data_IF_418608732716
#
_entry.id   IF_418608732716
#
_cell.length_a   1.000
_cell.length_b   1.000
_cell.length_c   1.000
_cell.angle_alpha   90.00
_cell.angle_beta   90.00
_cell.angle_gamma   90.00
#
_symmetry.space_group_name_H-M   'P 1'
#
loop_
_entity.id
_entity.type
_entity.pdbx_description
1 polymer ?
#
# COMPACT_ATOMS: atom_id res chain seq x y z
N UNK A 1 69.87 10.34 -31.90
CA UNK A 1 69.04 11.34 -31.07
C UNK A 1 67.44 11.02 -31.07
N UNK A 2 67.01 10.08 -30.85
CA UNK A 2 65.59 9.78 -30.77
C UNK A 2 64.76 9.83 -29.11
N UNK A 3 63.86 10.34 -29.17
CA UNK A 3 62.68 11.00 -28.57
C UNK A 3 62.14 10.09 -27.27
N UNK A 4 62.63 9.84 -26.79
CA UNK A 4 61.78 9.41 -25.32
C UNK A 4 60.23 8.40 -25.38
N UNK A 5 60.55 7.50 -25.67
CA UNK A 5 59.19 6.79 -24.48
C UNK A 5 59.13 6.59 -23.31
N UNK A 6 58.15 6.73 -22.31
CA UNK A 6 57.50 6.41 -21.35
C UNK A 6 56.72 5.38 -21.07
N UNK A 7 56.99 4.76 -19.74
CA UNK A 7 56.73 3.31 -19.55
C UNK A 7 55.03 3.41 -19.24
N UNK A 8 54.09 2.29 -19.74
CA UNK A 8 52.87 2.02 -18.90
C UNK A 8 53.02 1.09 -17.86
N UNK A 9 52.71 1.99 -16.52
CA UNK A 9 53.25 0.59 -15.48
C UNK A 9 52.22 -0.82 -15.41
N UNK A 10 52.57 -1.49 -14.45
CA UNK A 10 52.32 -3.04 -15.31
C UNK A 10 51.33 -3.52 -14.80
N UNK A 11 50.42 -4.67 -15.69
CA UNK A 11 49.43 -5.39 -15.19
C UNK A 11 48.67 -5.43 -13.84
N UNK A 12 47.17 -5.02 -14.04
CA UNK A 12 46.54 -5.14 -13.38
C UNK A 12 45.27 -6.75 -13.65
N UNK A 13 45.64 -7.15 -13.87
CA UNK A 13 45.07 -9.12 -13.00
C UNK A 13 43.84 -8.89 -14.07
N UNK A 14 44.27 -9.36 -15.45
CA UNK A 14 42.96 -10.22 -16.23
C UNK A 14 43.18 -11.51 -15.73
N UNK A 15 41.92 -11.80 -14.24
CA UNK A 15 42.01 -13.05 -13.96
C UNK A 15 41.83 -14.40 -14.78
N UNK A 16 42.92 -15.31 -15.77
CA UNK A 16 42.58 -16.01 -16.31
C UNK A 16 41.41 -16.75 -15.80
N UNK A 17 39.86 -16.85 -16.75
CA UNK A 17 39.72 -18.35 -16.28
C UNK A 17 40.14 -19.78 -15.93
N UNK A 18 40.41 -19.65 -14.85
CA UNK A 18 40.89 -21.15 -14.49
C UNK A 18 39.52 -22.38 -14.95
N UNK A 19 40.04 -22.97 -16.17
CA UNK A 19 39.02 -24.46 -16.24
C UNK A 19 39.71 -25.32 -15.57
N UNK A 20 39.29 -25.41 -14.42
CA UNK A 20 38.89 -26.70 -13.69
C UNK A 20 38.13 -26.45 -12.23
N UNK A 21 36.83 -26.37 -12.21
CA UNK A 21 35.96 -26.62 -11.21
C UNK A 21 35.66 -28.17 -11.66
N UNK A 22 36.29 -28.69 -11.03
CA UNK A 22 35.33 -30.59 -10.86
C UNK A 22 33.76 -29.25 -10.56
N UNK A 23 32.57 -30.07 -11.31
CA UNK A 23 31.59 -29.91 -10.61
C UNK A 23 31.33 -31.13 -9.35
N UNK A 24 31.68 -30.56 -8.34
CA UNK A 24 30.77 -30.49 -7.08
C UNK A 24 29.24 -30.37 -7.15
N UNK A 25 28.76 -31.05 -7.66
CA UNK A 25 27.48 -31.19 -7.81
C UNK A 25 27.04 -30.98 -5.94
N UNK A 26 27.45 -30.04 -5.40
CA UNK A 26 26.79 -29.41 -3.86
C UNK A 26 25.47 -30.43 -4.13
N UNK A 27 25.24 -30.90 -3.85
CA UNK A 27 24.07 -31.66 -3.48
C UNK A 27 23.70 -31.28 -2.03
N UNK A 28 22.99 -29.78 -1.92
CA UNK A 28 22.29 -29.05 -0.87
C UNK A 28 21.58 -30.77 -0.01
N UNK A 29 22.03 -30.60 1.28
CA UNK A 29 21.26 -32.01 1.79
C UNK A 29 19.87 -31.73 1.50
N UNK A 30 18.81 -32.87 1.89
CA UNK A 30 17.23 -32.48 2.02
C UNK A 30 16.80 -31.38 2.43
N UNK A 31 17.32 -30.92 3.93
CA UNK A 31 17.16 -30.11 4.49
C UNK A 31 17.41 -28.07 4.32
N UNK A 32 18.50 -28.57 2.90
CA UNK A 32 19.11 -27.24 2.23
C UNK A 32 18.09 -26.80 1.42
N UNK A 33 17.47 -27.79 0.73
CA UNK A 33 16.81 -27.09 -0.70
C UNK A 33 15.96 -25.86 -0.89
N UNK A 34 16.23 -25.26 -1.59
CA UNK A 34 15.66 -23.40 -1.33
C UNK A 34 14.20 -23.44 -1.21
N UNK A 35 13.76 -23.92 -0.31
CA UNK A 35 12.17 -23.38 0.04
C UNK A 35 11.63 -22.04 -0.33
N UNK A 36 10.41 -22.08 -1.35
CA UNK A 36 10.33 -20.51 -1.36
C UNK A 36 9.76 -20.18 -0.50
N UNK A 37 9.32 -18.91 -0.47
CA UNK A 37 8.51 -18.07 0.95
C UNK A 37 9.24 -18.12 1.87
N UNK A 38 8.41 -18.06 2.70
CA UNK A 38 9.22 -17.45 4.11
C UNK A 38 9.70 -18.46 5.13
N UNK A 39 10.81 -17.82 5.75
CA UNK A 39 11.08 -19.23 6.37
C UNK A 39 10.77 -20.34 7.51
N UNK A 40 10.43 -21.37 7.06
CA UNK A 40 9.82 -21.99 7.56
C UNK A 40 10.10 -22.91 9.22
N UNK A 41 10.72 -22.28 10.09
CA UNK A 41 11.01 -22.35 11.86
C UNK A 41 10.67 -21.06 11.87
N UNK A 42 9.21 -21.25 12.24
CA UNK A 42 8.43 -20.19 13.59
C UNK A 42 9.87 -20.40 15.08
N UNK A 43 10.81 -18.81 14.68
CA UNK A 43 11.35 -18.53 16.00
C UNK A 43 10.24 -17.94 16.85
N UNK A 44 9.69 -18.23 18.59
CA UNK A 44 9.25 -17.56 19.26
C UNK A 44 9.31 -16.07 19.23
N UNK A 45 10.41 -15.40 18.74
CA UNK A 45 10.78 -13.77 18.40
C UNK A 45 9.66 -13.02 17.64
N UNK A 46 9.66 -13.98 16.28
CA UNK A 46 9.28 -13.51 15.32
C UNK A 46 7.59 -13.55 15.50
N UNK A 47 6.84 -14.36 16.79
CA UNK A 47 5.42 -14.87 17.42
C UNK A 47 5.31 -13.60 18.13
N UNK A 48 6.21 -12.95 18.95
CA UNK A 48 6.12 -12.12 19.83
C UNK A 48 6.55 -10.47 19.02
N UNK A 49 7.20 -10.84 18.11
CA UNK A 49 6.90 -9.28 17.13
C UNK A 49 5.97 -9.06 16.13
N UNK A 50 5.19 -10.25 15.65
CA UNK A 50 4.06 -10.64 14.75
C UNK A 50 3.11 -9.61 15.72
N UNK A 51 2.56 -10.00 17.00
CA UNK A 51 1.38 -9.81 17.81
C UNK A 51 2.03 -8.43 18.59
N UNK A 52 3.32 -7.69 18.65
CA UNK A 52 3.52 -6.53 19.17
C UNK A 52 2.97 -5.63 18.04
N UNK A 53 2.93 -5.92 16.63
CA UNK A 53 2.45 -5.14 15.29
C UNK A 53 1.02 -5.08 15.49
N UNK A 54 0.29 -6.27 15.82
CA UNK A 54 -1.04 -6.54 15.82
C UNK A 54 -1.31 -5.68 16.55
N UNK A 55 -0.78 -5.42 17.77
CA UNK A 55 -1.73 -4.47 19.04
C UNK A 55 -0.90 -3.17 18.79
N UNK A 56 -0.10 -3.20 18.03
CA UNK A 56 0.83 -1.25 18.05
C UNK A 56 -0.09 -0.47 17.06
N UNK A 57 0.20 -0.95 15.76
CA UNK A 57 -0.75 -0.24 14.60
C UNK A 57 -1.94 0.12 14.78
N UNK A 58 -3.17 -0.38 15.59
CA UNK A 58 -4.18 0.16 15.65
C UNK A 58 -4.05 0.82 16.95
N UNK A 59 -3.34 0.91 18.16
CA UNK A 59 -3.09 1.64 18.66
C UNK A 59 -2.72 3.38 18.22
N UNK A 60 -1.73 3.03 17.15
CA UNK A 60 -0.97 4.15 16.82
C UNK A 60 -2.40 4.84 16.10
N UNK A 61 -3.42 4.07 15.07
CA UNK A 61 -4.10 4.81 14.61
C UNK A 61 -5.15 5.85 15.72
N UNK A 62 -5.13 4.84 16.51
CA UNK A 62 -5.91 5.40 17.46
C UNK A 62 -5.78 6.77 18.28
N UNK A 63 -3.97 6.60 18.66
CA UNK A 63 -3.55 7.79 19.48
C UNK A 63 -3.35 9.08 18.47
N UNK A 64 -3.31 8.57 16.75
CA UNK A 64 -3.08 9.48 15.97
C UNK A 64 -4.48 10.24 15.75
N UNK A 65 -5.38 9.24 16.07
CA UNK A 65 -6.90 10.09 15.85
C UNK A 65 -7.14 11.35 16.71
N UNK A 66 -6.96 10.42 18.12
CA UNK A 66 -6.91 11.15 19.44
C UNK A 66 -5.80 12.90 19.53
N UNK A 67 -4.73 12.58 18.80
CA UNK A 67 -3.95 13.76 18.89
C UNK A 67 -4.39 14.83 17.98
N UNK A 68 -5.16 14.27 16.66
CA UNK A 68 -5.74 15.02 15.83
C UNK A 68 -6.83 15.95 16.31
N UNK A 69 -7.79 15.48 17.51
CA UNK A 69 -9.34 15.86 17.31
C UNK A 69 -9.13 16.67 19.11
N UNK A 70 -8.11 15.73 19.74
CA UNK A 70 -7.72 16.28 21.50
C UNK A 70 -6.59 17.01 21.49
N UNK A 71 -5.85 17.30 21.11
CA UNK A 71 -4.59 17.58 21.13
C UNK A 71 -4.36 18.52 19.80
N UNK A 72 -4.90 18.88 19.22
CA UNK A 72 -5.16 20.19 18.06
C UNK A 72 -3.49 19.17 17.38
N UNK A 73 -3.83 18.22 16.56
CA UNK A 73 -2.65 17.61 16.01
C UNK A 73 -0.87 17.82 16.59
N UNK A 74 -1.08 18.20 17.94
CA UNK A 74 -0.01 18.54 18.82
C UNK A 74 1.05 17.63 19.01
N UNK A 75 1.87 16.58 18.26
CA UNK A 75 1.95 14.85 19.38
C UNK A 75 2.73 15.51 20.64
N UNK A 76 3.65 16.44 20.34
CA UNK A 76 4.11 17.13 21.92
C UNK A 76 3.31 17.35 23.44
N UNK A 77 1.78 17.73 22.92
CA UNK A 77 1.22 17.68 24.04
C UNK A 77 0.39 16.43 24.24
N UNK A 78 0.40 15.93 23.46
CA UNK A 78 -0.67 14.24 23.85
C UNK A 78 1.00 13.64 24.12
N UNK A 79 2.29 13.36 24.03
CA UNK A 79 3.05 12.89 24.27
C UNK A 79 3.04 13.20 26.20
N UNK A 80 2.86 14.93 26.21
CA UNK A 80 3.38 15.49 27.92
C UNK A 80 2.01 14.89 29.04
N UNK A 81 0.71 14.47 27.87
CA UNK A 81 -0.34 14.24 28.61
C UNK A 81 0.04 12.29 29.10
N UNK A 82 0.27 11.95 27.99
CA UNK A 82 1.12 10.53 28.47
C UNK A 82 1.84 9.88 29.33
N UNK A 83 2.99 10.79 28.97
CA UNK A 83 3.70 11.19 30.62
C UNK A 83 3.04 11.23 31.49
N UNK A 84 2.24 12.39 31.76
CA UNK A 84 1.58 12.58 33.29
C UNK A 84 0.57 11.68 33.59
N UNK A 85 -0.28 11.10 32.69
CA UNK A 85 -1.50 10.86 33.05
C UNK A 85 -1.67 9.03 32.84
N UNK A 86 -0.33 8.47 31.60
CA UNK A 86 -0.76 7.25 31.54
C UNK A 86 -1.13 7.01 29.41
N UNK A 87 -0.93 6.58 29.23
CA UNK A 87 -1.09 6.04 27.93
C UNK A 87 -2.97 6.06 27.48
N UNK A 88 -3.13 5.00 28.29
CA UNK A 88 -4.70 4.18 28.45
C UNK A 88 -5.35 5.55 28.82
N UNK A 89 -5.15 5.93 30.12
CA UNK A 89 -5.95 6.98 30.57
C UNK A 89 -6.62 8.41 29.76
N UNK A 90 -5.06 8.90 28.57
CA UNK A 90 -5.65 9.71 27.66
C UNK A 90 -6.52 9.18 26.68
N UNK A 91 -6.11 8.32 26.07
CA UNK A 91 -6.69 7.84 24.77
C UNK A 91 -8.12 7.30 25.44
N UNK A 92 -8.29 6.77 26.66
CA UNK A 92 -9.73 6.08 26.85
C UNK A 92 -10.90 7.50 27.14
N UNK A 93 -9.93 8.52 27.61
CA UNK A 93 -11.11 10.39 28.01
C UNK A 93 -11.53 10.40 26.81
N UNK A 94 -10.33 10.82 25.59
CA UNK A 94 -10.61 11.02 24.51
C UNK A 94 -11.21 9.85 23.21
N UNK A 95 -11.66 8.85 23.82
CA UNK A 95 -11.60 7.99 23.02
C UNK A 95 -12.74 7.98 21.66
N UNK A 96 -12.84 7.34 20.35
CA UNK A 96 -13.55 7.56 19.52
C UNK A 96 -15.00 7.57 19.52
N UNK A 97 -16.07 8.31 19.56
CA UNK A 97 -17.15 8.13 19.49
C UNK A 97 -17.53 7.02 18.37
N UNK A 98 -18.16 5.39 19.02
CA UNK A 98 -19.05 4.58 18.25
C UNK A 98 -20.08 5.09 17.58
N UNK A 99 -20.73 4.70 16.47
CA UNK A 99 -22.04 5.01 15.98
C UNK A 99 -22.39 3.73 14.89
N UNK A 100 -23.64 3.33 15.07
CA UNK A 100 -24.16 1.97 14.51
C UNK A 100 -24.55 2.35 13.19
N UNK A 101 -24.86 3.80 12.85
CA UNK A 101 -25.53 4.43 11.97
C UNK A 101 -23.87 4.83 10.59
N UNK A 102 -22.85 4.95 11.37
CA UNK A 102 -21.63 4.98 10.62
C UNK A 102 -20.64 4.00 10.27
N UNK A 103 -21.06 2.84 11.14
CA UNK A 103 -20.56 1.63 11.16
C UNK A 103 -21.31 1.13 9.67
N UNK A 104 -22.93 1.09 9.85
CA UNK A 104 -23.38 0.70 8.48
C UNK A 104 -22.90 1.50 7.40
N UNK A 105 -22.64 2.88 7.25
CA UNK A 105 -22.31 3.67 6.01
C UNK A 105 -20.70 3.03 5.36
N UNK A 106 -20.31 3.15 6.61
CA UNK A 106 -18.90 2.22 6.02
C UNK A 106 -19.10 0.64 5.55
N UNK A 107 -19.73 -0.15 6.13
CA UNK A 107 -20.54 -1.21 6.06
C UNK A 107 -21.08 -1.35 3.99
N UNK A 108 -21.86 -0.51 3.95
CA UNK A 108 -22.76 -0.41 2.92
C UNK A 108 -21.59 0.31 1.51
N UNK A 109 -20.17 1.26 1.95
CA UNK A 109 -19.00 1.55 1.46
C UNK A 109 -18.34 0.51 0.78
N UNK A 110 -17.72 -0.47 1.78
CA UNK A 110 -17.31 -1.49 1.54
C UNK A 110 -17.72 -2.71 0.48
N UNK A 111 -19.30 -2.63 0.36
CA UNK A 111 -20.42 -3.70 -0.31
C UNK A 111 -20.44 -2.85 -1.70
N UNK A 112 -19.90 -0.98 -1.69
CA UNK A 112 -20.29 -0.74 -3.17
C UNK A 112 -19.11 -1.07 -3.68
N UNK A 113 -18.20 -0.59 -3.39
CA UNK A 113 -16.85 -0.96 -3.89
C UNK A 113 -16.57 -2.68 -4.32
N UNK A 114 -17.21 -3.53 -3.28
CA UNK A 114 -17.34 -4.89 -3.85
C UNK A 114 -18.12 -5.37 -4.77
N UNK A 115 -18.82 -4.30 -4.78
CA UNK A 115 -20.30 -4.55 -6.31
C UNK A 115 -19.48 -3.76 -7.66
N UNK A 116 -18.76 -2.55 -7.50
CA UNK A 116 -18.10 -2.29 -8.27
C UNK A 116 -16.65 -3.00 -8.82
N UNK A 117 -16.27 -3.41 -7.72
CA UNK A 117 -14.98 -4.78 -8.35
C UNK A 117 -15.30 -5.82 -9.36
N UNK A 118 -16.06 -6.47 -8.93
CA UNK A 118 -17.04 -7.51 -9.65
C UNK A 118 -17.70 -7.06 -10.75
N UNK A 119 -18.85 -6.13 -11.04
CA UNK A 119 -19.53 -6.16 -11.83
C UNK A 119 -18.96 -4.97 -13.21
N UNK A 120 -18.28 -3.77 -12.64
CA UNK A 120 -17.54 -3.10 -13.36
C UNK A 120 -16.63 -3.56 -14.81
N UNK A 121 -16.66 -3.07 -15.78
CA UNK A 121 -16.26 -3.61 -16.92
C UNK A 121 -14.69 -3.19 -16.76
N UNK A 122 -13.79 -3.84 -17.18
CA UNK A 122 -12.33 -3.41 -17.07
C UNK A 122 -11.31 -4.65 -18.11
N UNK A 123 -10.08 -3.87 -18.75
CA UNK A 123 -9.27 -4.83 -19.21
C UNK A 123 -9.03 -6.22 -17.88
N UNK A 124 -8.36 -7.07 -18.64
CA UNK A 124 -8.25 -8.26 -17.99
C UNK A 124 -6.64 -8.66 -18.03
N UNK A 125 -5.78 -8.11 -16.80
CA UNK A 125 -4.41 -8.76 -16.94
C UNK A 125 -3.59 -9.97 -16.22
N UNK A 126 -2.62 -10.57 -16.36
CA UNK A 126 -1.85 -11.63 -15.68
C UNK A 126 -1.31 -11.04 -14.65
N UNK A 127 -1.26 -11.82 -13.82
CA UNK A 127 -0.42 -11.34 -12.80
C UNK A 127 0.99 -12.36 -12.65
N UNK A 128 1.57 -12.50 -11.53
CA UNK A 128 2.94 -13.18 -11.73
C UNK A 128 2.39 -14.54 -11.47
N UNK A 129 3.39 -15.23 -11.92
CA UNK A 129 3.20 -16.66 -11.68
C UNK A 129 3.46 -17.64 -10.45
N UNK A 130 2.61 -17.82 -9.54
CA UNK A 130 2.52 -18.16 -8.31
C UNK A 130 3.63 -19.18 -8.21
N UNK A 131 4.87 -19.68 -6.88
CA UNK A 131 5.30 -20.79 -6.90
C UNK A 131 4.53 -22.25 -7.04
N UNK A 132 3.59 -22.52 -6.84
CA UNK A 132 3.07 -23.63 -7.44
C UNK A 132 2.66 -23.68 -8.79
N UNK A 133 2.80 -22.77 -9.48
CA UNK A 133 2.91 -22.67 -10.89
C UNK A 133 1.58 -21.77 -11.64
N UNK A 134 0.93 -21.28 -10.88
CA UNK A 134 -0.65 -20.79 -10.62
C UNK A 134 -0.55 -19.31 -11.51
N UNK A 135 -1.38 -19.13 -12.65
CA UNK A 135 -1.07 -17.94 -13.07
C UNK A 135 -2.56 -17.29 -13.67
N UNK A 136 -2.31 -16.44 -12.44
CA UNK A 136 -3.78 -15.80 -12.47
C UNK A 136 -4.08 -14.15 -13.25
N UNK A 137 -5.31 -14.30 -13.36
CA UNK A 137 -6.29 -13.89 -14.10
C UNK A 137 -6.76 -12.48 -12.99
N UNK A 138 -6.80 -11.10 -13.47
CA UNK A 138 -7.12 -9.97 -12.52
C UNK A 138 -7.86 -8.92 -13.64
N UNK A 139 -9.42 -8.71 -13.29
CA UNK A 139 -10.12 -7.50 -14.15
C UNK A 139 -9.48 -6.10 -13.25
N UNK A 140 -8.58 -5.06 -14.32
CA UNK A 140 -8.12 -4.20 -13.57
C UNK A 140 -9.54 -2.81 -13.53
N UNK A 141 -10.41 -2.35 -13.19
CA UNK A 141 -11.14 -1.55 -13.52
C UNK A 141 -11.43 -0.58 -12.50
N UNK A 142 -10.27 -0.41 -11.95
CA UNK A 142 -9.83 0.75 -10.65
C UNK A 142 -10.39 2.17 -10.90
N UNK A 143 -10.17 2.42 -12.26
CA UNK A 143 -9.90 3.57 -12.75
C UNK A 143 -11.68 4.01 -13.30
N UNK A 144 -12.03 3.27 -13.66
CA UNK A 144 -13.86 2.93 -13.36
C UNK A 144 -14.45 3.47 -12.66
N UNK A 145 -14.02 2.63 -11.65
CA UNK A 145 -14.80 2.73 -10.09
C UNK A 145 -14.30 3.80 -9.35
N UNK A 146 -13.36 4.59 -10.14
CA UNK A 146 -12.77 5.70 -8.53
C UNK A 146 -14.03 6.85 -9.95
N UNK A 147 -14.09 6.89 -10.64
CA UNK A 147 -15.06 7.82 -11.58
C UNK A 147 -16.58 7.51 -11.29
N UNK A 148 -16.78 6.35 -10.99
CA UNK A 148 -18.22 5.84 -10.71
C UNK A 148 -18.31 6.31 -9.36
N UNK A 149 -17.61 6.04 -8.50
CA UNK A 149 -17.27 6.15 -6.78
C UNK A 149 -17.86 8.00 -7.19
N UNK A 150 -16.46 8.90 -7.46
CA UNK A 150 -16.61 10.16 -7.16
C UNK A 150 -18.03 10.73 -7.99
N UNK A 151 -18.18 10.18 -9.35
CA UNK A 151 -19.40 10.90 -9.84
C UNK A 151 -20.79 10.50 -8.79
N UNK A 152 -21.13 9.53 -8.03
CA UNK A 152 -22.28 8.97 -7.69
C UNK A 152 -21.88 9.47 -6.08
N UNK A 153 -20.78 10.23 -5.20
CA UNK A 153 -20.62 11.00 -4.02
C UNK A 153 -21.34 12.18 -4.52
N UNK A 154 -20.52 12.93 -5.66
CA UNK A 154 -20.63 14.26 -5.97
C UNK A 154 -22.14 14.57 -6.16
N UNK A 155 -23.24 13.49 -6.63
CA UNK A 155 -24.40 13.90 -7.52
C UNK A 155 -24.82 13.49 -5.98
N UNK A 156 -24.75 12.52 -4.73
CA UNK A 156 -25.60 12.84 -3.41
C UNK A 156 -25.69 13.86 -2.90
N UNK A 157 -24.35 14.58 -2.98
CA UNK A 157 -23.55 15.53 -2.47
C UNK A 157 -25.03 16.85 -2.89
N UNK A 158 -24.79 16.67 -4.70
CA UNK A 158 -25.94 17.54 -4.76
C UNK A 158 -27.58 17.72 -4.68
N UNK A 159 -27.72 16.56 -4.31
CA UNK A 159 -29.09 16.47 -3.81
C UNK A 159 -29.30 16.33 -2.28
N UNK A 160 -28.62 16.97 -1.58
CA UNK A 160 -28.39 16.96 -0.21
C UNK A 160 -28.55 15.81 0.34
N UNK A 161 -28.47 14.57 -0.04
CA UNK A 161 -28.54 12.63 0.39
C UNK A 161 -27.63 12.65 0.73
N UNK A 162 -26.38 13.24 0.77
CA UNK A 162 -25.12 12.83 1.81
C UNK A 162 -24.32 14.44 2.05
N UNK A 163 -23.96 14.60 3.45
CA UNK A 163 -23.33 15.63 3.56
C UNK A 163 -21.63 15.58 2.95
N UNK A 164 -20.98 16.61 2.24
CA UNK A 164 -19.90 17.02 1.66
C UNK A 164 -19.14 16.76 2.47
N UNK A 165 -19.18 17.20 4.13
CA UNK A 165 -18.24 16.98 5.31
C UNK A 165 -18.50 15.71 6.09
N UNK A 166 -19.33 15.40 6.03
CA UNK A 166 -19.66 13.56 6.42
C UNK A 166 -18.41 12.41 7.02
N UNK A 167 -17.48 12.81 6.13
CA UNK A 167 -16.16 11.72 6.61
C UNK A 167 -15.14 12.20 7.98
N UNK A 168 -15.24 13.73 7.80
CA UNK A 168 -14.21 14.40 9.00
C UNK A 168 -15.27 14.94 10.42
N UNK A 169 -16.55 15.03 10.11
CA UNK A 169 -17.73 14.63 11.32
C UNK A 169 -17.82 13.67 11.80
N UNK A 170 -17.47 12.26 11.10
CA UNK A 170 -17.74 10.86 11.66
C UNK A 170 -16.30 9.96 11.92
N UNK A 171 -15.22 11.01 11.51
CA UNK A 171 -14.26 10.24 11.40
C UNK A 171 -13.32 9.06 12.35
N UNK A 172 -13.68 9.88 13.79
CA UNK A 172 -13.96 8.79 14.97
C UNK A 172 -14.72 6.94 15.18
N UNK A 173 -15.84 7.10 14.45
CA UNK A 173 -16.69 6.48 14.09
C UNK A 173 -16.04 5.61 13.30
N UNK A 174 -15.54 6.27 12.06
CA UNK A 174 -15.27 6.10 10.88
C UNK A 174 -13.84 5.09 11.04
N UNK A 175 -12.98 5.16 11.59
CA UNK A 175 -11.67 4.72 12.43
C UNK A 175 -12.04 3.62 12.94
N UNK A 176 -12.92 3.19 13.39
CA UNK A 176 -13.52 2.16 14.65
C UNK A 176 -13.64 0.94 14.02
N UNK A 177 -15.10 1.54 13.04
CA UNK A 177 -15.11 0.28 12.12
C UNK A 177 -14.18 -0.07 11.15
N UNK A 178 -12.91 1.17 10.44
CA UNK A 178 -12.23 0.14 9.87
C UNK A 178 -11.16 -0.77 10.63
N UNK A 179 -11.08 -0.12 11.72
CA UNK A 179 -10.48 -1.35 12.70
C UNK A 179 -10.87 -2.67 12.84
N UNK A 180 -12.38 -2.51 13.37
CA UNK A 180 -13.05 -3.83 13.34
C UNK A 180 -13.05 -4.44 12.07
N UNK A 181 -13.47 -3.69 10.53
CA UNK A 181 -13.42 -4.93 9.43
C UNK A 181 -11.98 -5.05 9.18
N UNK A 182 -10.65 -4.36 9.46
CA UNK A 182 -9.89 -5.23 9.36
C UNK A 182 -9.16 -6.12 9.96
N UNK A 183 -9.33 -5.89 11.08
CA UNK A 183 -9.23 -7.38 11.94
C UNK A 183 -9.92 -8.77 11.54
N UNK A 184 -11.00 -7.90 11.55
CA UNK A 184 -12.33 -9.13 10.55
C UNK A 184 -11.84 -9.97 9.54
N UNK A 185 -11.53 -9.16 8.46
CA UNK A 185 -11.17 -9.77 7.26
C UNK A 185 -9.54 -10.85 7.87
N UNK A 186 -8.86 -9.70 8.76
CA UNK A 186 -7.79 -10.65 8.88
C UNK A 186 -7.90 -12.24 9.54
N UNK A 187 -8.60 -12.37 10.14
CA UNK A 187 -8.86 -13.65 10.98
C UNK A 187 -9.93 -14.47 9.94
N UNK A 188 -11.14 -13.99 9.20
CA UNK A 188 -11.74 -14.91 7.93
C UNK A 188 -10.43 -14.84 7.19
N UNK A 189 -9.67 -14.23 6.39
CA UNK A 189 -8.59 -15.06 5.76
C UNK A 189 -7.76 -16.20 6.16
N UNK A 190 -7.18 -15.77 7.66
CA UNK A 190 -6.43 -16.92 8.21
C UNK A 190 -7.63 -18.14 8.01
N UNK A 191 -8.71 -18.06 8.62
CA UNK A 191 -9.53 -19.15 8.74
C UNK A 191 -9.87 -19.98 7.04
N UNK A 192 -10.15 -19.02 6.16
CA UNK A 192 -10.24 -19.35 4.92
C UNK A 192 -9.01 -20.19 4.77
N UNK A 193 -7.87 -19.81 4.98
CA UNK A 193 -6.53 -20.45 4.06
C UNK A 193 -6.34 -22.00 4.68
N UNK A 194 -7.19 -22.15 5.91
CA UNK A 194 -7.15 -23.64 6.85
C UNK A 194 -8.66 -24.26 5.90
N UNK A 195 -9.22 -23.73 6.07
CA UNK A 195 -10.71 -24.85 5.23
C UNK A 195 -11.02 -24.73 3.69
N UNK A 196 -10.89 -23.63 3.04
CA UNK A 196 -10.52 -23.27 2.07
C UNK A 196 -9.68 -22.28 0.88
N UNK A 197 -8.81 -22.34 0.94
CA UNK A 197 -7.91 -22.07 -0.02
C UNK A 197 -8.38 -22.30 -1.56
N UNK A 198 -7.80 -21.13 -2.04
CA UNK A 198 -7.88 -21.17 -3.39
C UNK A 198 -6.82 -22.00 -4.46
N UNK A 199 -5.52 -22.30 -3.68
CA UNK A 199 -4.48 -23.02 -4.11
C UNK A 199 -4.06 -23.69 -2.51
N UNK A 200 -4.17 -24.67 -2.42
CA UNK A 200 -3.91 -25.54 -1.17
C UNK A 200 -1.95 -25.00 -1.37
N UNK A 201 -1.43 -25.46 -2.75
CA UNK A 201 0.11 -25.52 -2.86
C UNK A 201 0.20 -23.95 -2.45
N UNK A 202 0.09 -23.08 -2.98
CA UNK A 202 0.54 -21.66 -2.61
C UNK A 202 -0.09 -21.09 -0.83
N UNK A 203 -0.21 -22.27 -0.18
CA UNK A 203 0.04 -22.05 1.18
C UNK A 203 1.52 -22.17 2.18
N UNK A 204 1.38 -21.09 2.81
CA UNK A 204 2.77 -21.27 3.45
C UNK A 204 2.86 -20.81 5.06
N UNK A 205 2.81 -22.04 6.12
CA UNK A 205 2.69 -22.02 7.15
C UNK A 205 4.28 -21.78 7.39
N UNK A 206 4.29 -20.96 9.27
CA UNK A 206 5.36 -20.79 9.60
C UNK A 206 5.54 -21.74 11.10
N UNK A 207 4.42 -22.37 11.72
CA UNK A 207 4.55 -23.27 12.86
C UNK A 207 4.22 -22.36 13.79
N UNK A 208 4.04 -21.09 13.52
CA UNK A 208 3.26 -19.62 14.97
C UNK A 208 2.22 -19.46 14.11
N UNK A 209 1.14 -19.32 15.19
CA UNK A 209 -0.36 -19.09 14.61
C UNK A 209 -0.45 -17.70 14.38
N UNK A 210 0.36 -17.04 15.53
CA UNK A 210 0.38 -15.42 15.77
C UNK A 210 1.23 -14.87 14.54
N UNK A 211 2.52 -14.94 13.99
CA UNK A 211 2.90 -14.49 13.13
C UNK A 211 2.31 -15.11 11.48
N UNK A 212 1.53 -16.51 11.65
CA UNK A 212 0.88 -16.46 10.16
C UNK A 212 -0.47 -15.69 9.95
N UNK A 213 -1.25 -15.42 11.61
CA UNK A 213 -2.04 -14.32 11.26
C UNK A 213 -1.61 -12.79 10.69
N UNK A 214 -0.30 -12.80 11.27
CA UNK A 214 -0.08 -11.27 11.14
C UNK A 214 0.55 -11.12 9.63
N UNK A 215 1.42 -12.34 8.73
CA UNK A 215 1.82 -12.43 7.54
C UNK A 215 1.56 -12.72 6.43
N UNK A 216 0.10 -13.58 6.84
CA UNK A 216 -1.24 -14.46 5.95
C UNK A 216 -0.26 -15.87 6.32
N UNK A 217 -1.75 -16.81 5.51
CA UNK A 217 -1.30 -18.35 5.06
C UNK A 217 -1.11 -17.99 3.35
N UNK A 218 -2.42 -17.96 3.01
CA UNK A 218 -2.44 -18.16 1.48
C UNK A 218 -2.14 -16.99 0.91
N UNK A 219 -1.16 -17.20 -0.24
CA UNK A 219 -0.66 -16.28 -1.45
C UNK A 219 -1.88 -15.26 -1.88
N UNK A 220 -2.76 -15.72 -2.66
CA UNK A 220 -4.17 -14.96 -2.97
C UNK A 220 -5.42 -14.94 -2.94
N UNK A 221 -5.91 -15.26 -2.08
CA UNK A 221 -7.05 -15.38 -1.69
C UNK A 221 -8.26 -14.84 -2.73
N UNK A 222 -8.93 -15.68 -2.89
CA UNK A 222 -10.15 -15.23 -3.90
C UNK A 222 -11.64 -16.03 -3.54
N UNK A 223 -12.61 -15.05 -3.30
CA UNK A 223 -14.11 -15.61 -3.43
C UNK A 223 -14.89 -15.66 -4.36
N UNK A 224 -15.53 -15.96 -4.65
CA UNK A 224 -16.74 -15.82 -5.71
C UNK A 224 -16.06 -15.95 -7.17
N UNK A 225 -15.17 -16.78 -6.97
CA UNK A 225 -14.55 -17.34 -8.74
C UNK A 225 -13.01 -16.28 -8.46
N UNK A 226 -13.31 -15.02 -9.36
CA UNK A 226 -12.26 -14.19 -9.79
C UNK A 226 -12.12 -12.88 -8.53
N UNK A 227 -12.38 -13.24 -7.39
CA UNK A 227 -12.66 -11.77 -6.44
C UNK A 227 -11.14 -11.64 -5.88
N UNK A 228 -10.66 -11.14 -5.98
CA UNK A 228 -9.31 -11.58 -4.97
C UNK A 228 -9.08 -10.04 -4.14
N UNK A 229 -8.75 -10.62 -2.96
CA UNK A 229 -8.87 -9.79 -1.85
C UNK A 229 -7.95 -9.04 -1.88
N UNK A 230 -6.76 -9.23 -2.18
CA UNK A 230 -5.42 -8.38 -1.75
C UNK A 230 -5.75 -6.82 -2.98
N UNK A 231 -6.28 -7.31 -3.87
CA UNK A 231 -6.11 -6.43 -5.12
C UNK A 231 -7.61 -5.60 -4.39
N UNK A 232 -8.58 -6.32 -4.33
CA UNK A 232 -10.26 -5.23 -3.34
C UNK A 232 -9.52 -4.39 -2.49
N UNK A 233 -9.03 -4.91 -1.28
CA UNK A 233 -8.96 -4.26 -0.20
C UNK A 233 -8.10 -2.97 -0.21
N UNK A 234 -6.93 -3.26 -1.16
CA UNK A 234 -5.74 -2.15 -1.35
C UNK A 234 -6.30 -1.33 -2.63
N UNK A 235 -6.78 -1.56 -3.11
CA UNK A 235 -7.52 -0.82 -4.40
C UNK A 235 -8.83 -0.56 -4.68
N UNK A 236 -9.88 -0.61 -3.60
CA UNK A 236 -11.21 0.07 -3.96
C UNK A 236 -11.19 0.45 -2.37
N UNK A 237 -11.96 -0.41 -1.25
CA UNK A 237 -12.32 1.01 0.25
C UNK A 237 -10.70 1.29 0.42
N UNK A 238 -10.06 0.41 0.66
CA UNK A 238 -8.70 1.75 0.24
C UNK A 238 -8.08 2.99 -0.01
N UNK A 239 -7.29 2.69 -1.25
CA UNK A 239 -7.19 4.09 -2.39
C UNK A 239 -8.43 5.00 -2.94
N UNK A 240 -9.29 4.12 -3.06
CA UNK A 240 -10.13 4.96 -3.74
C UNK A 240 -11.27 5.74 -2.17
N UNK A 241 -11.08 5.44 -1.14
CA UNK A 241 -11.16 6.31 -0.40
C UNK A 241 -10.28 7.36 0.25
N UNK A 242 -9.14 7.44 -0.34
CA UNK A 242 -8.12 8.44 -0.11
C UNK A 242 -8.58 9.93 -0.35
N UNK A 243 -9.05 9.86 -1.68
CA UNK A 243 -9.16 11.42 -2.54
C UNK A 243 -10.65 11.47 -2.07
N UNK A 244 -11.61 10.78 -1.43
CA UNK A 244 -12.76 10.97 -0.81
C UNK A 244 -12.59 11.90 0.21
N UNK A 245 -11.92 11.15 1.27
CA UNK A 245 -11.71 11.89 2.19
C UNK A 245 -11.20 13.28 2.52
N UNK A 246 -10.03 13.15 1.43
CA UNK A 246 -9.29 14.62 0.90
C UNK A 246 -10.50 15.69 0.60
N UNK A 247 -11.46 15.15 -0.35
CA UNK A 247 -12.59 16.27 -0.90
C UNK A 247 -13.33 16.32 0.38
N UNK A 248 -14.09 15.29 1.42
CA UNK A 248 -14.48 15.83 2.53
C UNK A 248 -14.03 16.71 3.34
N UNK A 249 -12.94 16.56 3.74
CA UNK A 249 -11.74 17.52 4.53
C UNK A 249 -12.01 19.36 3.54
N UNK A 250 -11.49 18.90 2.47
CA UNK A 250 -11.92 20.06 2.06
C UNK A 250 -13.39 20.58 2.54
N UNK A 251 -14.42 20.41 2.45
CA UNK A 251 -15.84 20.04 2.26
C UNK A 251 -16.14 21.10 3.93
N UNK A 252 -15.12 20.20 4.65
CA UNK A 252 -15.27 20.79 6.07
C UNK A 252 -15.08 21.81 6.46
N UNK A 253 -13.97 21.84 5.74
CA UNK A 253 -12.64 23.54 6.24
C UNK A 253 -14.04 24.32 5.58
N UNK A 254 -14.49 23.90 4.51
CA UNK A 254 -15.31 25.65 3.88
C UNK A 254 -16.46 25.32 4.91
N UNK A 255 -17.23 24.56 5.54
CA UNK A 255 -18.37 24.61 6.69
C UNK A 255 -17.78 25.42 7.94
N UNK A 256 -16.22 25.02 8.24
CA UNK A 256 -16.10 26.01 9.60
C UNK A 256 -15.63 27.28 9.71
N UNK A 257 -15.07 27.81 8.29
CA UNK A 257 -14.35 28.85 8.08
C UNK A 257 -15.24 29.68 7.09
N UNK A 258 -15.81 29.29 6.31
CA UNK A 258 -16.78 30.26 5.04
C UNK A 258 -15.78 30.23 3.80
N UNK A 259 -13.94 29.76 4.32
CA UNK A 259 -13.34 29.84 3.08
C UNK A 259 -12.46 28.43 3.12
N UNK A 260 -11.68 28.23 1.74
CA UNK A 260 -10.85 27.06 1.83
C UNK A 260 -9.48 27.69 1.27
N UNK A 261 -8.38 27.40 2.20
CA UNK A 261 -7.02 27.68 2.13
C UNK A 261 -6.26 26.96 1.50
N UNK A 262 -5.88 27.62 0.13
CA UNK A 262 -4.72 26.92 -1.00
C UNK A 262 -4.13 25.48 -0.91
N UNK A 263 -4.01 25.55 0.36
CA UNK A 263 -2.67 24.47 0.95
C UNK A 263 -3.44 23.09 1.32
N UNK A 264 -4.60 22.69 1.59
CA UNK A 264 -5.35 21.73 1.16
C UNK A 264 -5.57 21.08 0.06
N UNK A 265 -6.06 22.29 -0.48
CA UNK A 265 -6.26 21.75 -2.13
C UNK A 265 -5.10 21.52 -3.11
N UNK A 266 -3.95 22.18 -2.39
CA UNK A 266 -2.35 21.26 -3.26
C UNK A 266 -2.38 20.12 -2.60
N UNK A 267 -2.59 19.88 -1.95
CA UNK A 267 -1.71 18.28 -1.14
C UNK A 267 -3.46 17.71 -1.55
N UNK A 268 -4.36 18.26 -1.76
CA UNK A 268 -5.40 17.23 -2.36
C UNK A 268 -4.79 16.50 -4.25
N UNK A 269 -4.80 17.77 -4.53
CA UNK A 269 -4.06 17.76 -5.78
C UNK A 269 -3.02 16.57 -6.07
N UNK A 270 -1.86 16.47 -5.04
CA UNK A 270 -0.67 15.98 -4.99
C UNK A 270 -1.55 14.22 -4.92
N UNK A 271 -2.01 14.32 -3.67
CA UNK A 271 -2.70 12.94 -3.71
C UNK A 271 -3.64 12.59 -4.56
N UNK A 272 -4.41 13.10 -5.68
CA UNK A 272 -5.14 12.59 -6.71
C UNK A 272 -4.37 12.13 -7.60
N UNK A 273 -3.07 13.30 -8.23
CA UNK A 273 -2.57 12.83 -8.84
C UNK A 273 -1.88 11.58 -9.32
N UNK A 274 -1.30 11.08 -7.51
CA UNK A 274 -0.67 9.84 -7.14
C UNK A 274 -2.07 8.69 -7.33
N UNK A 275 -3.18 9.02 -6.71
CA UNK A 275 -4.42 7.99 -6.70
C UNK A 275 -4.46 7.46 -8.29
N UNK A 276 -4.69 8.53 -9.09
CA UNK A 276 -5.51 8.61 -10.39
C UNK A 276 -4.13 7.40 -11.07
N UNK A 277 -3.10 8.44 -11.06
CA UNK A 277 -1.49 7.26 -11.63
C UNK A 277 -1.71 6.13 -11.28
N UNK A 278 -1.83 5.85 -10.01
CA UNK A 278 -2.23 3.95 -9.21
C UNK A 278 -3.28 3.83 -10.01
N UNK A 279 -4.17 4.11 -10.11
CA UNK A 279 -5.44 3.45 -11.04
C UNK A 279 -5.22 3.31 -13.14
N UNK A 280 -4.33 4.24 -13.64
CA UNK A 280 -4.17 4.24 -15.08
C UNK A 280 -3.11 3.00 -14.64
N UNK A 281 -2.32 2.83 -14.19
CA UNK A 281 -1.54 2.08 -14.05
C UNK A 281 -1.76 0.71 -13.10
N UNK A 282 -3.02 0.03 -13.07
CA UNK A 282 -3.59 -0.29 -11.34
C UNK A 282 -2.98 -2.21 -11.92
N UNK A 283 -2.55 -2.60 -13.69
CA UNK A 283 -2.23 -3.70 -14.10
C UNK A 283 -0.70 -4.07 -14.11
N UNK A 284 0.22 -2.82 -13.29
CA UNK A 284 1.30 -2.68 -12.64
C UNK A 284 1.84 -2.84 -11.12
N UNK A 285 0.55 -3.14 -10.63
CA UNK A 285 0.36 -3.56 -8.98
C UNK A 285 0.23 -4.98 -9.10
N UNK A 286 -0.04 -5.48 -9.87
CA UNK A 286 -0.24 -6.94 -10.20
C UNK A 286 1.42 -7.87 -9.95
N UNK A 287 2.23 -6.89 -10.40
CA UNK A 287 3.95 -7.20 -10.29
C UNK A 287 4.33 -7.17 -8.57
N UNK A 288 3.97 -6.08 -7.95
CA UNK A 288 4.40 -5.68 -6.75
C UNK A 288 4.90 -6.82 -6.04
N UNK A 289 5.34 -6.65 -4.93
CA UNK A 289 5.59 -7.36 -3.69
C UNK A 289 4.47 -8.17 -2.78
N UNK A 290 3.59 -6.92 -2.86
CA UNK A 290 2.18 -7.64 -2.20
C UNK A 290 1.17 -8.39 -3.13
N UNK A 291 1.48 -8.24 -3.85
CA UNK A 291 0.40 -9.04 -4.83
C UNK A 291 1.30 -10.42 -5.22
N UNK A 292 2.36 -10.14 -5.41
CA UNK A 292 3.01 -11.47 -6.11
C UNK A 292 4.38 -12.28 -5.09
N UNK A 293 4.05 -11.88 -3.91
CA UNK A 293 5.50 -12.23 -2.73
C UNK A 293 4.76 -12.26 -1.67
N UNK A 294 4.49 -11.80 -1.27
CA UNK A 294 3.58 -11.48 0.03
C UNK A 294 2.20 -12.68 0.38
N UNK A 295 1.41 -12.95 1.41
CA UNK A 295 0.64 -13.77 1.58
C UNK A 295 -0.24 -12.99 2.60
N UNK A 296 -1.60 -13.48 2.34
CA UNK A 296 -2.75 -12.43 3.01
C UNK A 296 -3.44 -12.86 4.05
N UNK A 297 -2.95 -11.88 4.90
CA UNK A 297 -2.91 -11.37 6.77
C UNK A 297 -3.08 -10.21 7.07
N UNK A 298 -3.14 -10.19 8.31
CA UNK A 298 -3.55 -8.58 8.97
C UNK A 298 -2.57 -8.00 8.42
N UNK A 299 -1.32 -7.89 7.78
CA UNK A 299 -0.59 -6.68 7.54
C UNK A 299 -0.87 -6.11 6.36
N UNK A 300 -1.68 -7.07 5.38
CA UNK A 300 -2.26 -6.21 4.08
C UNK A 300 -3.83 -6.02 3.98
N UNK A 301 -4.60 -7.11 5.13
CA UNK A 301 -5.84 -6.22 5.33
C UNK A 301 -6.03 -5.58 6.04
N UNK A 302 -6.06 -5.28 7.37
CA UNK A 302 -5.62 -3.83 8.27
C UNK A 302 -5.34 -3.21 7.54
N UNK A 303 -3.70 -3.18 7.06
CA UNK A 303 -3.01 -2.25 6.50
C UNK A 303 -3.86 -1.40 5.33
N UNK A 304 -4.68 -2.35 4.24
CA UNK A 304 -5.44 -1.38 3.21
C UNK A 304 -6.62 -0.51 3.98
N UNK A 305 -7.49 -1.66 4.34
CA UNK A 305 -8.77 -1.03 5.52
C UNK A 305 -8.31 0.56 6.20
N UNK A 306 -7.30 0.40 6.88
CA UNK A 306 -6.92 1.32 8.01
C UNK A 306 -5.97 2.03 8.54
N UNK A 307 -5.08 1.87 7.66
CA UNK A 307 -4.08 2.33 7.76
C UNK A 307 -3.38 3.30 6.45
N UNK A 308 -3.82 2.74 5.31
CA UNK A 308 -3.88 3.46 3.91
C UNK A 308 -5.14 4.49 4.90
N UNK A 309 -6.14 4.52 4.14
CA UNK A 309 -7.03 5.34 4.40
C UNK A 309 -6.97 6.60 5.64
N UNK A 310 -6.32 6.18 6.85
CA UNK A 310 -6.47 6.52 8.04
C UNK A 310 -4.92 7.46 8.21
N UNK A 311 -3.77 6.83 7.89
CA UNK A 311 -2.74 7.68 7.94
C UNK A 311 -2.19 8.51 6.85
N UNK A 312 -2.30 7.94 5.65
CA UNK A 312 -2.10 8.87 4.18
C UNK A 312 -3.06 10.05 3.97
N UNK A 313 -3.64 10.50 4.74
CA UNK A 313 -4.18 11.40 4.81
C UNK A 313 -4.54 12.45 5.91
N UNK A 314 -3.37 12.17 6.51
CA UNK A 314 -3.45 13.11 8.19
C UNK A 314 -3.23 14.43 7.63
N UNK A 315 -2.25 14.91 6.16
CA UNK A 315 -2.12 16.02 6.22
C UNK A 315 -3.83 16.99 5.72
N UNK A 316 -4.56 16.38 4.80
CA UNK A 316 -6.14 16.74 5.23
C UNK A 316 -6.88 16.48 6.10
N UNK A 317 -6.42 16.08 6.97
CA UNK A 317 -7.41 15.55 7.90
C UNK A 317 -7.21 16.56 9.21
N UNK A 318 -5.78 17.09 9.13
CA UNK A 318 -5.37 18.23 9.83
C UNK A 318 -5.63 19.71 9.35
N UNK A 319 -5.45 19.03 8.20
CA UNK A 319 -5.68 21.11 7.47
C UNK A 319 -7.43 21.56 7.48
N UNK A 320 -7.95 20.18 7.41
CA UNK A 320 -9.44 20.38 7.40
C UNK A 320 -10.17 20.34 9.05
N UNK A 321 -9.18 20.42 10.04
CA UNK A 321 -9.34 19.89 11.44
C UNK A 321 -8.98 21.95 11.66
N UNK A 322 -7.70 21.75 11.54
CA UNK A 322 -6.96 22.81 12.04
C UNK A 322 -6.65 23.73 10.81
N UNK A 323 -7.41 24.54 9.95
CA UNK A 323 -7.18 25.59 9.17
C UNK A 323 -5.87 26.48 9.28
N UNK A 324 -4.92 26.90 9.16
CA UNK A 324 -3.73 27.08 8.79
C UNK A 324 -3.36 27.67 7.68
N UNK A 325 -3.34 28.70 7.82
CA UNK A 325 -2.68 29.83 6.49
C UNK A 325 -1.44 29.66 6.38
N UNK A 326 -0.74 29.42 5.34
CA UNK A 326 0.59 29.37 5.22
C UNK A 326 0.88 30.65 3.53
N UNK A 327 2.24 30.98 3.69
CA UNK A 327 2.30 32.17 2.33
C UNK A 327 2.89 31.42 1.28
N UNK A 328 1.95 32.06 0.03
CA UNK A 328 2.35 31.38 -1.61
C UNK A 328 3.64 30.97 -1.23
N UNK A 329 4.65 31.80 -0.87
CA UNK A 329 5.85 31.54 -1.88
C UNK A 329 6.15 29.65 -1.36
N UNK A 330 5.84 29.26 0.08
CA UNK A 330 6.59 28.00 0.89
C UNK A 330 4.99 27.06 -0.09
N UNK A 331 3.59 27.33 -0.33
CA UNK A 331 2.69 26.81 -0.85
C UNK A 331 3.25 26.42 -2.31
N UNK A 332 3.79 27.37 -3.15
CA UNK A 332 4.61 26.68 -4.36
C UNK A 332 5.56 26.15 -4.51
N UNK A 333 6.61 26.29 -3.21
CA UNK A 333 7.97 25.90 -3.21
C UNK A 333 7.60 24.52 -2.98
N UNK A 334 6.91 23.96 -1.68
CA UNK A 334 6.28 22.64 -1.72
C UNK A 334 5.56 22.24 -3.05
N UNK A 335 4.31 22.56 -3.37
CA UNK A 335 3.80 21.99 -4.62
C UNK A 335 4.95 21.82 -5.33
N UNK A 336 5.52 22.70 -5.82
CA UNK A 336 6.86 22.49 -6.80
C UNK A 336 7.64 21.05 -6.89
N UNK A 337 7.87 21.20 -5.39
CA UNK A 337 8.81 19.41 -4.82
C UNK A 337 7.88 18.36 -5.55
N UNK A 338 6.69 18.64 -4.51
CA UNK A 338 5.71 17.16 -4.90
C UNK A 338 5.67 17.07 -6.59
N UNK A 339 5.26 17.92 -7.67
CA UNK A 339 5.34 17.91 -8.78
C UNK A 339 6.20 17.21 -9.26
N UNK A 340 7.86 17.91 -9.01
CA UNK A 340 9.39 17.75 -9.46
C UNK A 340 9.19 15.92 -9.14
N UNK A 341 9.08 15.33 -7.77
CA UNK A 341 9.18 14.01 -7.01
C UNK A 341 8.18 13.14 -8.29
N UNK A 342 7.08 13.35 -8.21
CA UNK A 342 6.08 12.83 -9.14
C UNK A 342 6.75 12.26 -10.77
N UNK A 343 7.26 13.76 -11.49
CA UNK A 343 7.88 13.62 -12.60
C UNK A 343 9.02 13.07 -12.37
N UNK A 344 9.97 12.42 -11.38
CA UNK A 344 11.39 11.71 -12.14
C UNK A 344 10.61 10.57 -11.65
N UNK A 345 9.12 10.25 -10.34
CA UNK A 345 8.80 8.85 -10.33
C UNK A 345 8.52 8.21 -11.29
N UNK A 346 7.74 8.97 -12.35
CA UNK A 346 6.76 8.49 -13.97
C UNK A 346 8.08 8.49 -14.57
N UNK A 347 8.77 9.24 -14.83
CA UNK A 347 10.24 8.96 -15.64
C UNK A 347 10.85 7.92 -15.88
N UNK A 348 11.58 7.47 -14.19
CA UNK A 348 12.02 6.61 -13.87
C UNK A 348 11.58 5.26 -14.86
N UNK A 349 10.23 4.77 -14.01
CA UNK A 349 9.20 4.08 -14.31
C UNK A 349 9.03 3.27 -15.76
N UNK A 350 8.79 4.52 -16.47
CA UNK A 350 8.86 4.47 -17.90
C UNK A 350 10.19 4.05 -19.14
N UNK A 351 11.46 5.20 -18.55
CA UNK A 351 12.77 4.15 -18.94
C UNK A 351 12.73 3.03 -18.65
N UNK A 352 12.62 2.27 -16.97
CA UNK A 352 12.54 1.00 -17.20
C UNK A 352 12.22 0.53 -17.60
N UNK A 353 10.34 0.47 -18.03
CA UNK A 353 9.59 -0.46 -18.73
C UNK A 353 10.03 -0.18 -20.46
N UNK A 354 10.77 1.21 -20.91
CA UNK A 354 10.74 0.98 -22.09
C UNK A 354 12.37 0.64 -22.29
N UNK A 355 12.99 -0.09 -21.61
CA UNK A 355 14.07 -0.61 -21.62
C UNK A 355 14.22 -1.92 -21.83
N UNK A 356 12.96 -2.50 -20.88
CA UNK A 356 12.78 -3.67 -20.73
C UNK A 356 12.08 -4.50 -21.88
N UNK A 357 11.26 -3.87 -22.49
CA UNK A 357 10.18 -4.19 -23.61
C UNK A 357 11.46 -3.98 -24.85
N UNK A 358 12.37 -2.61 -25.20
CA UNK A 358 12.98 -3.09 -26.24
C UNK A 358 14.04 -3.79 -25.77
N UNK A 359 14.33 -4.59 -24.94
CA UNK A 359 15.86 -5.57 -24.89
C UNK A 359 16.42 -4.87 -24.92
N UNK A 360 16.96 -3.37 -24.66
CA UNK A 360 17.80 -2.73 -24.22
C UNK A 360 18.11 -1.40 -25.33
N UNK A 361 17.68 -2.22 -26.52
CA UNK A 361 17.16 -1.40 -27.78
C UNK A 361 17.07 -0.35 -27.83
N UNK A 362 17.20 0.91 -27.13
CA UNK A 362 16.60 2.03 -27.07
C UNK A 362 17.35 3.06 -26.70
N UNK A 363 17.20 4.31 -27.07
CA UNK A 363 17.91 5.87 -26.56
C UNK A 363 17.32 6.11 -24.99
N UNK A 364 18.29 6.31 -24.20
CA UNK A 364 18.02 7.07 -22.68
C UNK A 364 18.35 8.44 -22.96
N UNK A 365 18.32 9.48 -22.79
CA UNK A 365 18.63 10.86 -23.12
C UNK A 365 19.57 11.10 -24.15
N UNK A 366 19.07 10.31 -25.38
CA UNK A 366 20.13 11.07 -26.55
C UNK A 366 21.21 9.85 -26.85
N UNK A 367 21.00 8.69 -26.29
CA UNK A 367 22.03 8.05 -26.46
C UNK A 367 21.80 6.83 -26.32
N UNK A 368 22.17 5.34 -26.76
CA UNK A 368 22.35 4.21 -26.42
C UNK A 368 22.25 3.75 -25.19
N UNK A 369 20.95 3.13 -24.63
CA UNK A 369 20.79 2.40 -23.46
C UNK A 369 21.84 1.63 -23.08
N UNK A 370 22.59 1.77 -21.93
CA UNK A 370 23.38 0.61 -21.47
C UNK A 370 22.40 0.22 -20.16
N UNK A 371 22.63 -1.64 -20.68
CA UNK A 371 22.12 -2.49 -19.79
C UNK A 371 23.15 -3.58 -19.36
N UNK A 372 23.00 -4.23 -17.92
CA UNK A 372 23.90 -5.63 -17.65
C UNK A 372 22.56 -6.45 -18.14
N UNK A 373 23.49 -7.70 -18.47
CA UNK A 373 22.76 -9.20 -19.19
C UNK A 373 22.62 -10.09 -17.95
N UNK A 374 21.96 -9.88 -17.34
CA UNK A 374 21.83 -10.89 -15.73
C UNK A 374 21.85 -12.27 -16.30
N UNK A 375 22.80 -13.51 -15.97
CA UNK A 375 22.38 -14.60 -16.24
C UNK A 375 21.78 -15.36 -15.21
N UNK A 376 20.69 -16.38 -14.71
CA UNK A 376 19.89 -16.77 -13.76
C UNK A 376 19.53 -18.26 -14.34
N UNK A 377 19.40 -18.91 -13.17
CA UNK A 377 18.49 -20.38 -13.40
C UNK A 377 17.27 -20.56 -12.76
N UNK A 378 16.01 -20.59 -13.22
CA UNK A 378 15.31 -21.14 -12.38
C UNK A 378 14.86 -22.50 -11.98
N UNK A 379 14.28 -22.53 -11.00
CA UNK A 379 13.68 -23.78 -10.30
C UNK A 379 13.25 -24.63 -11.01
N UNK A 380 12.90 -24.31 -12.14
CA UNK A 380 11.98 -25.34 -12.89
C UNK A 380 13.06 -25.16 -14.52
N UNK A 381 14.45 -25.25 -13.84
CA UNK A 381 15.93 -25.40 -15.16
C UNK A 381 15.29 -24.80 -16.46
N UNK A 382 14.14 -23.67 -16.89
CA UNK A 382 14.02 -23.06 -17.84
C UNK A 382 14.82 -21.66 -17.94
#
# INVERSE_FOLDING_TARGET
>A
MEPLEVPLAPEATFVRMRKDYSRSLLQLEPSQQPTWGRASRGSWMRSVGSLFLVMFAPTLVISTTVTLSAFQGSLSEFLKAVLQDGLISVVWSNWPQFSLKVTGMFALWVLFQGILFRYLPGPTHHGQRSPAGHLLTYRTNGLNAWFVTHAFAAALCYFDVLDPAFIPKNWGGLVLSMNAAGLVLSVLAFIKAHLRPTHADDRKFSGSVLYDLYMGVELNPRIWGDFDLKLFTNGRPGIIAWTLIDLSNIAYQYEIQGRIDPNIVLVTILHAVYVLDFFVNESWYLRTIDIAHDHFGFYLAWGSFVWLPSMYTIQTQYLGLHPTATSTIYEVAVFSIGVAGYIIFRSVNSQKDRVRRSNGRCSIWGKPAKVLVASYKTSDDT
#
